data_IF_919543579264
#
_entry.id   IF_919543579264
#
_cell.length_a   1.000
_cell.length_b   1.000
_cell.length_c   1.000
_cell.angle_alpha   90.00
_cell.angle_beta   90.00
_cell.angle_gamma   90.00
#
_symmetry.space_group_name_H-M   'P 1'
#
loop_
_entity.id
_entity.type
_entity.pdbx_description
1 polymer ?
#
# COMPACT_ATOMS: atom_id res chain seq x y z
N UNK A 1 1.16 -10.01 -10.44
CA UNK A 1 0.26 -10.05 -10.85
C UNK A 1 -0.61 -8.83 -10.29
N UNK A 2 -1.25 -8.29 -11.34
CA UNK A 2 -2.11 -7.31 -11.03
C UNK A 2 -3.82 -7.41 -10.60
N UNK A 3 -3.99 -8.44 -10.60
CA UNK A 3 -5.32 -9.14 -9.80
C UNK A 3 -5.00 -9.31 -8.45
N UNK A 4 -3.56 -9.12 -8.05
CA UNK A 4 -3.46 -9.38 -6.57
C UNK A 4 -3.22 -7.45 -6.15
N UNK A 5 -2.72 -7.09 -6.71
CA UNK A 5 -3.25 -5.58 -6.55
C UNK A 5 -4.58 -5.12 -6.58
N UNK A 6 -5.18 -5.59 -7.60
CA UNK A 6 -6.69 -5.07 -7.50
C UNK A 6 -7.11 -5.52 -6.12
N UNK A 7 -7.23 -6.98 -5.79
CA UNK A 7 -7.85 -7.58 -4.61
C UNK A 7 -7.50 -6.81 -3.60
N UNK A 8 -6.14 -6.33 -3.03
CA UNK A 8 -5.44 -5.72 -1.81
C UNK A 8 -6.44 -4.36 -1.72
N UNK A 9 -6.33 -3.94 -3.45
CA UNK A 9 -6.91 -2.24 -2.92
C UNK A 9 -8.67 -2.26 -2.78
N UNK A 10 -9.20 -3.49 -3.04
CA UNK A 10 -10.48 -3.46 -2.26
C UNK A 10 -10.64 -4.05 -1.04
N UNK A 11 -9.83 -4.85 -0.45
CA UNK A 11 -9.65 -4.84 0.68
C UNK A 11 -9.28 -3.22 1.62
N UNK A 12 -8.84 -2.45 1.12
CA UNK A 12 -7.85 -1.59 1.93
C UNK A 12 -9.53 -0.16 2.02
N UNK A 13 -10.00 -0.63 0.51
CA UNK A 13 -11.39 0.68 0.10
C UNK A 13 -12.15 0.18 1.06
N UNK A 14 -12.16 -1.01 1.53
CA UNK A 14 -13.47 -1.65 2.47
C UNK A 14 -13.41 -0.93 4.30
N UNK A 15 -11.56 -1.09 4.48
CA UNK A 15 -11.59 -0.12 5.40
C UNK A 15 -11.21 1.07 5.56
N UNK A 16 -11.92 1.90 4.85
CA UNK A 16 -11.99 3.06 4.24
C UNK A 16 -10.75 3.75 3.52
N UNK A 17 -10.07 3.30 3.46
CA UNK A 17 -8.99 4.02 2.65
C UNK A 17 -9.22 4.33 1.23
N UNK A 18 -7.94 5.27 0.46
CA UNK A 18 -8.19 5.75 -0.63
C UNK A 18 -6.85 5.29 -1.52
N UNK A 19 -6.54 3.95 -2.00
CA UNK A 19 -5.07 3.44 -2.34
C UNK A 19 -5.51 3.35 -4.25
N UNK A 20 -4.35 3.83 -4.35
CA UNK A 20 -4.22 3.95 -5.83
C UNK A 20 -3.34 2.84 -5.88
N UNK A 21 -3.10 2.09 -7.08
CA UNK A 21 -2.45 1.25 -7.59
C UNK A 21 -1.44 2.21 -9.05
N UNK A 22 -0.01 1.20 -8.43
CA UNK A 22 0.91 2.27 -9.09
C UNK A 22 1.77 0.76 -10.14
N UNK A 23 1.92 0.95 -11.30
CA UNK A 23 2.73 -0.21 -11.89
C UNK A 23 4.18 0.58 -12.44
N UNK A 24 4.93 -0.07 -12.05
CA UNK A 24 6.15 0.29 -12.07
C UNK A 24 7.64 -0.77 -12.70
N UNK A 25 8.05 -0.77 -13.45
CA UNK A 25 9.06 -2.00 -14.04
C UNK A 25 10.82 -1.78 -13.36
N UNK A 26 10.77 -3.12 -12.90
CA UNK A 26 12.55 -3.06 -11.76
C UNK A 26 12.80 -3.72 -11.87
N UNK A 27 14.04 -4.94 -13.01
CA UNK A 27 14.72 -5.46 -12.99
C UNK A 27 14.22 -6.29 -14.09
N UNK A 28 13.56 -5.69 -15.17
CA UNK A 28 12.93 -6.22 -15.91
C UNK A 28 11.88 -7.24 -16.03
N UNK A 29 11.16 -6.59 -14.40
CA UNK A 29 9.80 -7.15 -14.20
C UNK A 29 8.55 -6.14 -14.05
N UNK A 30 7.64 -6.44 -14.02
CA UNK A 30 6.36 -5.45 -14.08
C UNK A 30 5.42 -5.34 -12.14
N UNK A 31 5.87 -4.48 -11.36
CA UNK A 31 5.21 -4.72 -10.38
C UNK A 31 4.17 -3.66 -10.55
N UNK A 32 3.42 -4.23 -9.65
CA UNK A 32 2.04 -3.25 -8.78
C UNK A 32 1.73 -3.11 -7.72
N UNK A 33 2.35 -1.66 -7.38
CA UNK A 33 2.34 -1.57 -6.04
C UNK A 33 0.87 -1.00 -5.23
N UNK A 34 0.56 -1.27 -4.65
CA UNK A 34 -0.29 -0.36 -4.12
C UNK A 34 -0.34 0.44 -2.75
N UNK A 35 -0.90 2.02 -2.82
CA UNK A 35 -0.19 2.69 -2.10
C UNK A 35 -1.16 3.67 -1.49
N UNK A 36 -0.95 4.47 -0.02
CA UNK A 36 -1.96 5.32 0.20
C UNK A 36 -1.47 6.58 0.16
N UNK A 37 -2.31 7.32 0.41
CA UNK A 37 -1.70 8.98 0.36
C UNK A 37 -0.39 9.45 1.50
N UNK A 38 0.76 9.91 0.82
CA UNK A 38 1.33 10.56 1.80
C UNK A 38 0.84 11.38 2.92
N UNK A 39 1.70 11.05 3.95
CA UNK A 39 1.83 12.25 4.75
C UNK A 39 2.81 12.48 5.85
N UNK A 40 3.21 13.69 6.35
CA UNK A 40 4.13 14.26 6.87
C UNK A 40 4.37 14.11 8.14
N UNK A 41 3.11 13.24 8.94
CA UNK A 41 3.64 12.69 9.79
C UNK A 41 3.79 11.29 9.73
N UNK A 42 5.22 11.04 10.31
CA UNK A 42 5.78 9.76 9.82
C UNK A 42 4.82 8.71 11.10
N UNK A 43 4.74 9.42 12.26
CA UNK A 43 4.35 8.25 13.62
C UNK A 43 2.53 7.89 13.19
N UNK A 44 2.27 8.38 12.39
CA UNK A 44 0.48 8.71 12.30
C UNK A 44 0.43 7.31 10.94
N UNK A 45 1.65 7.09 9.67
CA UNK A 45 1.97 6.69 8.59
C UNK A 45 2.68 5.14 9.29
N UNK A 46 3.56 5.09 10.60
CA UNK A 46 3.99 3.63 10.71
C UNK A 46 3.07 3.43 12.03
N UNK A 47 1.56 3.96 12.55
CA UNK A 47 0.53 2.94 12.97
C UNK A 47 -0.58 2.30 12.09
N UNK A 48 -0.54 3.63 11.41
CA UNK A 48 -1.50 2.84 9.67
C UNK A 48 -0.79 1.39 9.44
N UNK A 49 0.76 1.39 8.74
CA UNK A 49 1.22 0.33 8.63
C UNK A 49 0.76 -0.95 9.66
N UNK A 50 1.21 -0.83 10.41
CA UNK A 50 0.75 -1.46 11.67
C UNK A 50 -0.29 -1.95 11.48
N UNK A 51 -1.61 -1.75 11.96
CA UNK A 51 -3.24 -1.50 11.71
C UNK A 51 -3.03 -2.82 10.76
N UNK A 52 -2.62 -2.25 9.60
CA UNK A 52 -3.29 -2.93 7.82
C UNK A 52 -2.57 -4.22 8.13
N UNK A 53 -1.30 -4.15 8.54
CA UNK A 53 -0.66 -5.48 8.41
C UNK A 53 -1.32 -6.80 9.78
N UNK A 54 -1.79 -5.84 10.51
CA UNK A 54 -2.32 -6.80 11.90
C UNK A 54 -3.71 -7.29 11.07
N UNK A 55 -4.34 -6.52 10.55
CA UNK A 55 -6.25 -7.12 9.88
C UNK A 55 -5.95 -7.60 8.52
N UNK A 56 -5.17 -7.51 7.74
CA UNK A 56 -5.37 -7.69 6.17
C UNK A 56 -4.07 -9.12 6.29
N UNK A 57 -3.00 -9.16 7.09
CA UNK A 57 -2.11 -10.01 6.96
C UNK A 57 -1.09 -9.79 6.12
N UNK A 58 -0.49 -8.46 5.77
CA UNK A 58 0.12 -8.02 4.78
C UNK A 58 0.73 -7.38 4.94
N UNK A 59 2.44 -7.44 4.40
CA UNK A 59 3.54 -6.66 4.85
C UNK A 59 3.12 -5.64 4.19
N UNK A 60 3.27 -4.61 5.02
CA UNK A 60 3.19 -3.13 4.52
C UNK A 60 5.15 -2.47 4.81
N UNK A 61 4.68 -1.34 3.94
CA UNK A 61 6.64 -0.43 4.04
C UNK A 61 6.18 1.31 3.67
N UNK A 62 6.55 1.92 5.03
CA UNK A 62 6.36 3.30 4.99
C UNK A 62 8.14 3.74 3.87
N UNK A 63 7.60 4.40 3.38
CA UNK A 63 8.67 5.17 2.19
C UNK A 63 8.96 6.84 2.77
N UNK A 64 9.97 7.35 2.76
CA UNK A 64 10.07 9.13 2.66
C UNK A 64 10.04 9.15 1.63
N UNK A 65 9.31 10.30 1.42
CA UNK A 65 8.64 11.08 0.58
C UNK A 65 10.20 11.81 -0.55
N UNK A 66 10.11 11.59 -1.31
CA UNK A 66 11.35 12.06 -2.14
C UNK A 66 10.97 13.61 -3.21
#
# INVERSE_FOLDING_TARGET
MEANAISRKKQLEELGYKPTIEQTRSGGNVIYRVRLQPSADRSALEKTAESIRNQLNINTQVFPYQ
#
